data_IF_691324185185
#
_entry.id   IF_691324185185
#
_cell.length_a   1.000
_cell.length_b   1.000
_cell.length_c   1.000
_cell.angle_alpha   90.00
_cell.angle_beta   90.00
_cell.angle_gamma   90.00
#
_symmetry.space_group_name_H-M   'P 1'
#
loop_
_entity.id
_entity.type
_entity.pdbx_description
1 polymer ?
#
# COMPACT_ATOMS: atom_id res chain seq x y z
N UNK A 1 9.67 17.02 13.13
CA UNK A 1 8.45 15.80 12.44
C UNK A 1 8.32 14.57 14.19
N UNK A 2 7.36 14.35 14.19
CA UNK A 2 6.56 14.09 15.95
C UNK A 2 5.97 12.61 15.45
N UNK A 3 6.41 11.98 16.73
CA UNK A 3 6.04 10.56 16.83
C UNK A 3 4.10 10.43 16.53
N UNK A 4 3.25 11.60 16.78
CA UNK A 4 2.23 11.85 16.47
C UNK A 4 1.83 11.68 14.87
N UNK A 5 2.86 12.18 13.98
CA UNK A 5 2.85 12.09 13.01
C UNK A 5 3.14 11.40 11.96
N UNK A 6 4.02 10.49 12.67
CA UNK A 6 3.66 8.68 12.04
C UNK A 6 2.95 7.95 12.48
N UNK A 7 2.20 8.03 13.24
CA UNK A 7 1.27 7.07 13.82
C UNK A 7 0.17 7.76 13.06
N UNK A 8 -0.17 9.19 12.69
CA UNK A 8 -1.29 9.46 11.71
C UNK A 8 -0.78 9.08 10.28
N UNK A 9 -0.22 9.43 10.05
CA UNK A 9 0.58 8.76 8.48
C UNK A 9 0.12 7.76 8.21
N UNK A 10 0.49 6.73 8.97
CA UNK A 10 0.21 5.17 9.44
C UNK A 10 -1.10 5.37 8.56
N UNK A 11 -1.75 5.81 9.68
CA UNK A 11 -3.58 5.43 9.91
C UNK A 11 -3.80 5.93 8.30
N UNK A 12 -3.37 6.96 7.90
CA UNK A 12 -3.75 7.68 6.82
C UNK A 12 -3.59 6.67 5.48
N UNK A 13 -2.21 5.99 5.30
CA UNK A 13 -1.97 5.14 4.29
C UNK A 13 -3.07 4.08 4.81
N UNK A 14 -3.21 3.36 5.63
CA UNK A 14 -4.14 2.46 5.96
C UNK A 14 -5.91 2.46 5.37
N UNK A 15 -5.78 3.55 5.73
CA UNK A 15 -7.51 4.45 5.05
C UNK A 15 -7.23 4.62 3.55
N UNK A 16 -6.51 4.97 3.13
CA UNK A 16 -6.14 4.56 1.63
C UNK A 16 -6.33 3.18 0.86
N UNK A 17 -5.42 2.58 1.38
CA UNK A 17 -5.54 1.05 1.27
C UNK A 17 -7.08 0.29 1.29
N UNK A 18 -7.99 0.83 2.44
CA UNK A 18 -9.01 0.08 2.92
C UNK A 18 -9.95 0.61 1.32
N UNK A 19 -9.87 2.22 1.24
CA UNK A 19 -10.56 2.57 0.20
C UNK A 19 -10.25 2.00 -1.52
N UNK A 20 -9.13 1.88 -1.70
CA UNK A 20 -8.76 1.44 -2.73
C UNK A 20 -9.03 -0.28 -3.25
N UNK A 21 -8.77 -0.64 -2.22
CA UNK A 21 -9.29 -2.26 -1.91
C UNK A 21 -11.02 -2.84 -2.31
N UNK A 22 -11.84 -1.70 -1.12
CA UNK A 22 -12.72 -1.94 -1.61
C UNK A 22 -13.48 -1.59 -3.03
N UNK A 23 -12.68 -0.44 -3.46
CA UNK A 23 -12.97 -0.20 -4.74
C UNK A 23 -12.73 -1.45 -5.61
N UNK A 24 -11.53 -2.30 -5.95
CA UNK A 24 -10.94 -3.57 -6.51
C UNK A 24 -11.90 -4.27 -6.23
N UNK A 25 -12.90 -4.32 -5.39
CA UNK A 25 -13.47 -5.68 -5.23
C UNK A 25 -14.65 -5.72 -6.38
N UNK A 26 -15.29 -4.19 -6.70
CA UNK A 26 -16.45 -3.92 -7.32
C UNK A 26 -16.11 -2.82 -9.05
N UNK A 27 -14.76 -2.87 -9.10
CA UNK A 27 -14.04 -2.28 -10.41
C UNK A 27 -14.68 -3.47 -11.64
N UNK A 28 -15.08 -4.99 -11.59
CA UNK A 28 -15.00 -5.64 -12.68
C UNK A 28 -15.83 -5.40 -13.73
N UNK A 29 -16.93 -4.35 -13.67
CA UNK A 29 -17.51 -3.89 -14.37
C UNK A 29 -17.09 -2.93 -15.32
N UNK A 30 -16.46 -1.73 -14.58
CA UNK A 30 -15.79 -0.80 -15.14
C UNK A 30 -14.76 -1.65 -15.99
N UNK A 31 -13.89 -2.67 -15.74
CA UNK A 31 -13.24 -3.06 -16.53
C UNK A 31 -13.45 -4.13 -17.85
N UNK A 32 -14.61 -4.36 -17.79
CA UNK A 32 -15.03 -5.13 -18.75
C UNK A 32 -15.64 -3.95 -19.97
N UNK A 33 -16.14 -2.93 -19.44
CA UNK A 33 -16.60 -1.40 -20.18
C UNK A 33 -15.32 -1.09 -21.07
N UNK A 34 -14.07 -0.98 -20.30
CA UNK A 34 -12.85 -0.25 -20.97
C UNK A 34 -12.10 -1.86 -22.10
N UNK A 35 -12.73 -3.03 -22.06
CA UNK A 35 -11.89 -4.13 -22.82
C UNK A 35 -11.07 -4.35 -22.30
N UNK A 36 -10.84 -4.66 -20.76
CA UNK A 36 -9.60 -5.18 -19.88
C UNK A 36 -10.22 -6.53 -19.39
N UNK A 37 -9.10 -7.49 -19.77
CA UNK A 37 -9.28 -8.85 -19.47
C UNK A 37 -8.91 -8.67 -18.51
N UNK A 38 -9.87 -9.65 -16.94
CA UNK A 38 -9.23 -9.87 -16.09
C UNK A 38 -9.88 -11.53 -15.54
N UNK A 39 -9.83 -11.59 -14.59
CA UNK A 39 -10.19 -12.63 -13.76
C UNK A 39 -10.99 -12.60 -12.73
N UNK A 40 -12.37 -12.12 -12.31
CA UNK A 40 -13.20 -11.34 -10.97
C UNK A 40 -12.75 -11.84 -9.78
N UNK A 41 -12.38 -13.18 -10.13
CA UNK A 41 -11.85 -13.89 -8.93
C UNK A 41 -10.34 -13.00 -8.00
N UNK A 42 -9.91 -12.92 -8.80
CA UNK A 42 -8.65 -12.39 -8.71
C UNK A 42 -8.66 -10.98 -8.36
N UNK A 43 -9.58 -10.20 -9.12
CA UNK A 43 -9.19 -8.84 -8.83
C UNK A 43 -10.61 -8.73 -7.28
N UNK A 44 -11.45 -9.62 -6.76
CA UNK A 44 -11.64 -9.21 -5.84
C UNK A 44 -10.52 -9.71 -4.46
N UNK A 45 -10.43 -10.91 -4.63
CA UNK A 45 -8.96 -11.03 -4.11
C UNK A 45 -7.96 -10.22 -3.46
N UNK A 46 -7.43 -9.39 -4.66
CA UNK A 46 -6.40 -8.18 -4.16
C UNK A 46 -7.32 -7.70 -3.65
N UNK A 47 -8.44 -7.07 -4.55
CA UNK A 47 -9.36 -6.24 -3.27
C UNK A 47 -9.38 -6.55 -1.85
N UNK A 48 -9.78 -7.48 -1.76
CA UNK A 48 -9.89 -8.57 0.00
C UNK A 48 -8.59 -8.25 0.74
N UNK A 49 -7.45 -8.84 0.01
CA UNK A 49 -5.91 -8.55 0.72
C UNK A 49 -6.06 -6.97 0.91
N UNK A 50 -5.85 -5.85 0.13
CA UNK A 50 -5.67 -4.38 0.36
C UNK A 50 -6.18 -3.97 1.21
N UNK A 51 -7.72 -4.24 1.16
CA UNK A 51 -8.62 -4.17 2.24
C UNK A 51 -8.28 -4.70 4.31
N UNK A 52 -7.81 -5.83 4.10
CA UNK A 52 -7.57 -6.34 5.16
C UNK A 52 -5.91 -5.44 5.57
N UNK A 53 -4.47 -5.80 4.86
CA UNK A 53 -3.48 -5.01 4.99
C UNK A 53 -3.89 -3.07 5.51
N UNK A 54 -4.74 -2.66 4.75
CA UNK A 54 -4.93 -1.73 5.53
C UNK A 54 -5.85 -1.13 6.53
N UNK A 55 -6.34 -2.38 7.08
CA UNK A 55 -6.94 -2.47 8.45
C UNK A 55 -5.74 -2.99 9.45
N UNK A 56 -5.07 -3.58 8.86
CA UNK A 56 -3.76 -4.08 9.75
C UNK A 56 -2.39 -2.91 9.98
N UNK A 57 -2.35 -1.75 9.00
CA UNK A 57 -1.56 -0.93 9.14
C UNK A 57 -2.45 0.42 9.87
N UNK A 58 -3.48 0.14 10.03
CA UNK A 58 -4.37 1.31 10.40
C UNK A 58 -4.36 1.33 11.99
N UNK A 59 -4.66 -0.66 12.61
CA UNK A 59 -4.01 -0.96 13.33
C UNK A 59 -3.05 -0.69 14.19
N UNK A 60 -1.85 -0.91 13.51
CA UNK A 60 -0.42 -0.96 13.86
C UNK A 60 -0.35 0.26 14.54
N UNK A 61 -0.94 1.19 13.84
CA UNK A 61 -0.16 2.31 14.64
C UNK A 61 -1.05 2.82 15.79
N UNK A 62 -1.89 2.06 16.92
CA UNK A 62 -1.53 1.86 18.24
C UNK A 62 -0.53 1.95 19.05
N UNK A 63 0.45 0.83 18.42
CA UNK A 63 1.53 0.30 19.07
C UNK A 63 2.19 0.00 18.00
N UNK A 64 3.27 0.91 17.49
CA UNK A 64 4.21 0.47 16.53
C UNK A 64 5.51 -0.17 16.80
N UNK A 65 5.89 -0.01 18.06
CA UNK A 65 7.02 -1.13 18.26
C UNK A 65 6.29 -2.56 18.97
N UNK A 66 4.96 -2.75 18.84
CA UNK A 66 4.17 -4.09 18.68
C UNK A 66 4.01 -4.48 17.53
N UNK A 67 3.80 -4.02 16.62
CA UNK A 67 3.07 -4.09 15.42
C UNK A 67 4.35 -3.68 14.51
N UNK A 68 5.69 -3.54 14.30
CA UNK A 68 6.20 -3.34 13.57
C UNK A 68 6.41 -4.41 12.25
N UNK A 69 6.31 -5.32 12.44
CA UNK A 69 6.09 -6.60 11.62
C UNK A 69 5.80 -6.01 10.43
N UNK A 70 4.30 -5.57 10.66
CA UNK A 70 3.17 -5.17 9.81
C UNK A 70 3.68 -4.28 8.49
N UNK A 71 4.20 -2.64 9.65
CA UNK A 71 5.07 -1.90 8.31
C UNK A 71 5.89 -2.28 7.92
N UNK A 72 7.20 -3.43 8.19
CA UNK A 72 8.11 -3.96 7.66
C UNK A 72 7.62 -4.86 6.41
N UNK A 73 6.70 -5.53 6.31
CA UNK A 73 5.59 -6.35 5.66
C UNK A 73 5.18 -5.25 4.60
N UNK A 74 4.36 -4.20 4.94
CA UNK A 74 3.59 -3.63 3.85
C UNK A 74 4.70 -2.53 3.33
N UNK A 75 5.88 -2.00 4.01
CA UNK A 75 6.96 -1.54 3.20
C UNK A 75 7.65 -2.15 1.61
N UNK A 76 7.83 -3.62 2.31
CA UNK A 76 8.59 -4.25 1.25
C UNK A 76 7.79 -4.52 0.21
N UNK A 77 6.25 -4.57 0.38
CA UNK A 77 5.18 -5.32 -0.62
C UNK A 77 5.37 -3.92 -1.65
N UNK A 78 5.15 -2.72 -0.76
CA UNK A 78 5.05 -1.12 -1.38
C UNK A 78 6.57 -1.44 -2.24
N UNK A 79 7.56 -1.44 -1.84
CA UNK A 79 8.86 -1.92 -3.12
C UNK A 79 8.76 -2.50 -4.18
N UNK A 80 8.12 -3.94 -4.00
CA UNK A 80 7.94 -4.69 -4.78
C UNK A 80 6.85 -4.44 -5.73
N UNK A 81 6.07 -4.07 -5.28
CA UNK A 81 4.87 -3.78 -6.47
C UNK A 81 4.89 -2.77 -7.25
N UNK A 82 5.57 -1.86 -7.67
CA UNK A 82 6.06 -1.16 -8.90
C UNK A 82 6.67 -1.85 -9.90
N UNK A 83 7.49 -2.82 -9.66
CA UNK A 83 7.74 -3.94 -10.56
C UNK A 83 7.06 -4.27 -11.78
N UNK A 84 6.07 -4.70 -11.04
CA UNK A 84 4.48 -5.18 -11.86
C UNK A 84 3.73 -3.92 -12.18
N UNK A 85 3.52 -3.25 -11.62
CA UNK A 85 2.82 -2.24 -11.99
C UNK A 85 3.45 -1.28 -13.17
N UNK A 86 4.96 -0.95 -13.31
CA UNK A 86 5.21 -0.76 -14.25
C UNK A 86 5.38 -1.56 -15.24
N UNK A 87 5.41 -3.29 -15.32
CA UNK A 87 5.57 -3.87 -16.27
C UNK A 87 3.89 -3.91 -16.70
N UNK A 88 3.33 -3.70 -15.83
CA UNK A 88 1.50 -3.92 -16.82
C UNK A 88 0.95 -2.93 -16.77
N UNK A 89 1.56 -1.48 -17.07
CA UNK A 89 1.90 0.43 -17.28
C UNK A 89 1.81 0.08 -18.74
N UNK A 90 3.02 -0.59 -18.88
CA UNK A 90 3.78 -0.89 -20.51
C UNK A 90 3.55 -1.53 -21.82
N UNK A 91 2.63 -2.64 -20.67
CA UNK A 91 1.66 -3.90 -21.33
C UNK A 91 0.46 -3.32 -21.80
N UNK A 92 -0.41 -2.31 -21.05
CA UNK A 92 -1.39 -1.88 -20.76
C UNK A 92 -1.88 -0.61 -21.08
N UNK A 93 -1.32 0.03 -22.14
CA UNK A 93 -1.52 1.22 -21.96
C UNK A 93 -2.75 1.73 -21.48
N UNK A 94 -3.35 1.92 -21.44
CA UNK A 94 -4.77 2.49 -21.02
C UNK A 94 -5.01 2.36 -19.64
N UNK A 95 -4.32 1.98 -18.93
CA UNK A 95 -3.67 2.29 -17.40
C UNK A 95 -2.61 2.33 -16.75
N UNK A 96 -2.02 3.13 -17.96
CA UNK A 96 -0.85 3.65 -17.45
C UNK A 96 -0.63 4.59 -16.43
N UNK A 97 -1.30 5.65 -16.61
CA UNK A 97 -1.93 6.82 -15.74
C UNK A 97 -1.68 6.19 -14.73
N UNK A 98 -2.75 5.20 -14.04
CA UNK A 98 -3.29 5.20 -13.20
C UNK A 98 -2.33 4.29 -12.26
N UNK A 99 -1.43 3.11 -12.75
CA UNK A 99 -0.64 2.24 -12.51
C UNK A 99 1.13 3.39 -12.13
N UNK A 100 1.15 4.06 -12.91
CA UNK A 100 2.31 5.14 -12.77
C UNK A 100 2.42 5.96 -11.20
N UNK A 101 0.60 6.57 -11.62
CA UNK A 101 0.73 7.21 -9.95
C UNK A 101 0.70 6.09 -8.86
N UNK A 102 -0.38 5.16 -8.91
CA UNK A 102 -0.19 3.77 -7.57
C UNK A 102 1.45 3.69 -7.55
N UNK A 103 2.35 3.39 -8.54
CA UNK A 103 3.77 3.35 -8.06
C UNK A 103 4.38 4.47 -7.47
N UNK A 104 4.27 5.18 -7.82
CA UNK A 104 4.64 6.71 -7.21
C UNK A 104 4.06 6.47 -5.63
N UNK A 105 3.16 6.66 -5.79
CA UNK A 105 2.73 7.00 -3.90
C UNK A 105 2.92 5.47 -3.44
N UNK A 106 2.88 4.57 -3.41
CA UNK A 106 3.95 2.78 -3.00
C UNK A 106 5.01 3.67 -2.82
N UNK A 107 6.08 4.00 -3.68
CA UNK A 107 7.51 4.45 -3.46
C UNK A 107 7.98 5.49 -2.55
N UNK A 108 6.80 5.97 -2.53
CA UNK A 108 7.02 7.55 -1.67
C UNK A 108 6.57 7.00 -0.16
N UNK A 109 5.24 6.42 -0.10
CA UNK A 109 5.01 6.12 1.05
C UNK A 109 6.05 4.93 2.06
N UNK A 110 6.40 4.36 1.07
CA UNK A 110 7.61 3.07 1.74
C UNK A 110 8.66 3.84 1.89
N UNK A 111 9.16 4.74 1.56
CA UNK A 111 10.36 5.50 1.78
C UNK A 111 10.03 6.72 2.84
N UNK A 112 8.70 6.80 2.93
CA UNK A 112 8.51 8.19 4.29
C UNK A 112 8.55 7.12 5.43
N UNK A 113 7.55 6.20 5.52
CA UNK A 113 7.04 4.99 6.47
C UNK A 113 8.86 5.16 6.98
N UNK A 114 10.28 4.65 5.80
CA UNK A 114 11.22 4.20 6.52
C UNK A 114 12.02 5.21 7.43
N UNK A 115 12.23 6.37 6.59
CA UNK A 115 12.22 7.73 6.82
C UNK A 115 11.63 7.50 8.61
N UNK A 116 10.57 7.56 8.58
CA UNK A 116 10.10 7.77 10.10
C UNK A 116 10.58 6.96 10.65
N UNK A 117 10.88 5.36 10.64
CA UNK A 117 10.62 4.35 11.80
C UNK A 117 11.75 4.43 12.08
N UNK A 118 12.79 4.89 11.31
CA UNK A 118 14.24 4.96 11.22
C UNK A 118 14.33 6.62 12.03
N UNK A 119 14.34 7.07 12.04
CA UNK A 119 13.98 8.68 13.40
C UNK A 119 14.04 8.53 14.16
N UNK A 120 12.50 7.38 14.71
CA UNK A 120 12.17 6.65 15.68
C UNK A 120 13.12 5.97 16.64
N UNK A 121 13.60 5.47 15.83
CA UNK A 121 14.31 4.39 17.00
C UNK A 121 13.90 3.20 16.13
N UNK A 122 12.52 2.77 15.43
CA UNK A 122 11.88 1.61 15.57
C UNK A 122 12.46 0.27 14.88
N UNK A 123 13.50 0.47 14.16
CA UNK A 123 14.06 -0.28 12.84
C UNK A 123 15.89 -0.52 13.52
N UNK A 124 16.52 -0.34 14.62
CA UNK A 124 17.62 -0.47 14.73
C UNK A 124 17.48 -0.47 16.29
N UNK A 125 16.68 -0.45 17.16
CA UNK A 125 17.44 -0.15 18.51
C UNK A 125 18.11 1.25 18.81
N UNK A 126 18.07 1.64 19.90
CA UNK A 126 18.87 2.53 20.66
C UNK A 126 20.56 1.95 20.41
N UNK A 127 21.28 2.67 19.87
CA UNK A 127 22.78 2.20 19.58
C UNK A 127 23.01 2.95 21.44
N UNK A 128 23.47 1.52 22.30
CA UNK A 128 23.64 2.19 23.44
C UNK A 128 25.43 2.65 23.39
#
# INVERSE_FOLDING_TARGET
>A
MSEKFLKWFIKFCGIIEIVIGIGFIFMQPLFELISIQTVPLFLQMAGVELTLLGFLLWYSARDIERFKIILIVSMVLRYVMPIFEIYTALTIPIMFVVLISTSIYDLASASLTLILLKKHEYLFGKKD
#
